data_IF_328073182934
#
_entry.id   IF_328073182934
#
_cell.length_a   1.000
_cell.length_b   1.000
_cell.length_c   1.000
_cell.angle_alpha   90.00
_cell.angle_beta   90.00
_cell.angle_gamma   90.00
#
_symmetry.space_group_name_H-M   'P 1'
#
loop_
_entity.id
_entity.type
_entity.pdbx_description
1 polymer ?
#
# COMPACT_ATOMS: atom_id res chain seq x y z
N UNK A 1 3.13 6.23 13.28
CA UNK A 1 2.79 6.71 11.79
C UNK A 1 1.20 6.69 12.63
N UNK A 2 0.42 7.86 12.05
CA UNK A 2 -0.65 7.40 11.31
C UNK A 2 -0.98 7.48 9.78
N UNK A 3 -2.16 7.36 9.20
CA UNK A 3 -2.12 6.89 7.72
C UNK A 3 -1.70 7.76 6.60
N UNK A 4 -2.24 8.51 7.13
CA UNK A 4 -0.83 9.80 6.12
C UNK A 4 0.16 10.00 5.87
N UNK A 5 0.59 9.46 7.61
CA UNK A 5 2.50 9.69 7.16
C UNK A 5 2.72 8.91 6.25
N UNK A 6 2.00 7.24 6.02
CA UNK A 6 2.80 5.94 5.63
C UNK A 6 2.23 6.34 3.92
N UNK A 7 1.33 7.21 4.01
CA UNK A 7 1.00 7.10 2.61
C UNK A 7 1.85 7.89 1.79
N UNK A 8 2.18 9.17 2.35
CA UNK A 8 2.79 10.28 1.97
C UNK A 8 4.48 9.58 1.95
N UNK A 9 5.13 8.72 2.94
CA UNK A 9 5.87 8.31 2.67
C UNK A 9 5.85 7.02 1.28
N UNK A 10 5.38 6.36 0.93
CA UNK A 10 4.91 5.66 0.06
C UNK A 10 4.85 6.09 -1.36
N UNK A 11 4.00 7.74 -1.18
CA UNK A 11 4.15 8.59 -2.11
C UNK A 11 5.54 8.99 -2.64
N UNK A 12 6.34 9.50 -1.99
CA UNK A 12 7.46 9.82 -2.13
C UNK A 12 8.24 9.21 -2.47
N UNK A 13 8.56 7.92 -2.00
CA UNK A 13 9.22 6.73 -2.17
C UNK A 13 8.93 5.86 -3.79
N UNK A 14 7.54 6.20 -4.18
CA UNK A 14 7.09 5.46 -5.03
C UNK A 14 6.85 4.25 -5.05
N UNK A 15 6.61 3.81 -3.54
CA UNK A 15 6.55 2.26 -3.22
C UNK A 15 5.91 2.07 -1.95
N UNK A 16 5.13 1.41 -1.98
CA UNK A 16 4.75 0.52 -1.15
C UNK A 16 5.37 -0.22 -0.57
N UNK A 17 5.81 -0.55 0.41
CA UNK A 17 6.66 -1.74 1.45
C UNK A 17 5.63 -2.66 1.88
N UNK A 18 5.86 -4.03 2.00
CA UNK A 18 4.91 -4.93 3.19
C UNK A 18 4.89 -4.62 4.54
N UNK A 19 5.82 -4.10 4.87
CA UNK A 19 5.72 -3.49 6.36
C UNK A 19 4.79 -2.35 6.59
N UNK A 20 4.95 -1.29 5.62
CA UNK A 20 4.23 0.07 5.23
C UNK A 20 2.94 -0.33 5.35
N UNK A 21 2.39 -1.70 3.79
CA UNK A 21 0.92 -2.05 3.97
C UNK A 21 0.72 -2.76 5.41
N UNK A 22 1.43 -3.21 6.45
CA UNK A 22 0.93 -4.46 7.10
C UNK A 22 0.48 -3.16 8.69
N UNK A 23 1.91 -2.32 8.45
CA UNK A 23 0.73 -0.99 9.01
C UNK A 23 -0.26 -0.11 9.13
N UNK A 24 -0.68 -0.09 7.84
CA UNK A 24 -1.56 0.56 7.66
C UNK A 24 -2.56 -0.28 7.63
N UNK A 25 -2.56 -1.41 7.38
CA UNK A 25 -3.50 -2.18 7.55
C UNK A 25 -4.29 -2.37 9.04
N UNK A 26 -3.24 -2.27 9.86
CA UNK A 26 -3.56 -2.32 11.35
C UNK A 26 -3.87 -1.13 11.73
N UNK A 27 -3.76 -0.13 11.10
CA UNK A 27 -4.33 1.32 11.51
C UNK A 27 -5.56 1.29 10.93
N UNK A 28 -6.27 1.19 9.82
CA UNK A 28 -7.25 0.66 9.41
C UNK A 28 -8.48 -0.20 9.78
N UNK A 29 -8.05 -0.72 10.32
CA UNK A 29 -8.66 -2.25 11.79
C UNK A 29 -8.69 -1.42 12.96
N UNK A 30 -7.94 -0.31 13.07
CA UNK A 30 -8.24 0.51 14.46
C UNK A 30 -9.64 1.36 14.16
N UNK A 31 -11.07 1.38 15.37
CA UNK A 31 -12.40 1.86 15.26
C UNK A 31 -12.31 3.40 14.60
N UNK A 32 -11.19 4.33 15.01
CA UNK A 32 -11.10 5.40 14.92
C UNK A 32 -9.78 6.28 13.70
N UNK A 33 -10.45 5.78 12.56
CA UNK A 33 -9.84 6.25 11.61
C UNK A 33 -10.52 8.07 10.92
N UNK A 34 -9.45 8.86 11.14
CA UNK A 34 -10.56 10.11 10.69
C UNK A 34 -10.79 10.38 9.02
N UNK A 35 -11.58 11.17 8.69
CA UNK A 35 -11.74 11.55 7.22
C UNK A 35 -10.30 11.76 6.36
N UNK A 36 -9.52 12.54 7.06
CA UNK A 36 -8.32 12.46 6.29
C UNK A 36 -7.55 11.01 6.55
N UNK A 37 -7.39 10.52 7.27
CA UNK A 37 -6.80 9.16 6.51
C UNK A 37 -7.36 8.45 5.70
N UNK A 38 -8.77 8.14 5.37
CA UNK A 38 -9.95 7.80 4.47
C UNK A 38 -9.38 8.32 3.01
N UNK A 39 -9.46 9.68 3.31
CA UNK A 39 -8.81 10.51 2.09
C UNK A 39 -7.31 10.17 1.50
N UNK A 40 -6.24 10.32 2.66
CA UNK A 40 -4.86 9.58 2.38
C UNK A 40 -5.16 8.22 2.26
N UNK A 41 -5.69 7.36 1.81
CA UNK A 41 -5.98 5.89 2.03
C UNK A 41 -6.18 6.09 0.39
N UNK A 42 -7.29 6.74 -0.10
CA UNK A 42 -7.91 6.93 -1.24
C UNK A 42 -6.84 7.11 -2.52
N UNK A 43 -6.62 8.86 -2.06
CA UNK A 43 -5.04 9.30 -2.73
C UNK A 43 -4.24 7.79 -2.92
N UNK A 44 -3.98 7.38 -1.97
CA UNK A 44 -2.82 5.61 -2.01
C UNK A 44 -3.20 5.17 -3.49
N UNK A 45 -4.57 4.92 -3.40
CA UNK A 45 -5.29 3.96 -3.99
C UNK A 45 -5.22 4.07 -5.29
N UNK A 46 -5.53 5.50 -5.93
CA UNK A 46 -5.37 6.12 -7.32
C UNK A 46 -3.54 6.31 -7.59
N UNK A 47 -2.80 6.32 -6.87
CA UNK A 47 -1.49 6.45 -7.01
C UNK A 47 -0.57 4.92 -7.32
N UNK A 48 -1.09 3.98 -6.44
CA UNK A 48 -1.30 2.44 -6.81
C UNK A 48 -1.83 1.86 -8.53
N UNK A 49 -3.01 2.28 -8.06
CA UNK A 49 -3.64 2.54 -10.08
C UNK A 49 -3.63 2.69 -11.30
N UNK A 50 -2.67 4.49 -11.01
CA UNK A 50 -1.99 4.60 -11.84
C UNK A 50 -0.58 4.18 -11.96
N UNK A 51 0.03 3.72 -11.41
CA UNK A 51 1.47 3.13 -11.51
C UNK A 51 2.20 3.68 -10.92
N UNK A 52 2.05 5.19 -9.96
CA UNK A 52 3.09 5.96 -9.43
C UNK A 52 3.23 5.39 -8.48
N UNK A 53 2.81 4.47 -7.63
CA UNK A 53 3.31 4.05 -6.56
C UNK A 53 2.88 2.22 -6.63
N UNK A 54 4.45 1.82 -6.72
CA UNK A 54 4.44 0.25 -6.70
C UNK A 54 4.44 -0.43 -5.65
N UNK A 55 3.24 -1.38 -5.42
CA UNK A 55 3.21 -2.13 -4.17
C UNK A 55 4.31 -3.49 -4.51
N UNK A 56 5.06 -3.43 -3.45
CA UNK A 56 6.24 -4.97 -2.98
C UNK A 56 5.34 -6.10 -3.08
N UNK A 57 3.92 -5.98 -2.42
CA UNK A 57 3.56 -7.34 -2.50
C UNK A 57 2.84 -7.90 -3.55
N UNK A 58 2.27 -7.09 -4.47
CA UNK A 58 1.84 -7.62 -5.84
C UNK A 58 3.15 -7.67 -6.50
N UNK A 59 4.42 -6.94 -6.37
CA UNK A 59 5.16 -8.11 -7.70
C UNK A 59 5.70 -9.35 -7.03
N UNK A 60 5.91 -9.14 -5.63
CA UNK A 60 6.08 -10.64 -5.30
C UNK A 60 4.97 -11.74 -6.21
N UNK A 61 3.78 -11.51 -5.47
CA UNK A 61 2.88 -12.05 -6.21
C UNK A 61 3.44 -12.23 -7.70
N UNK A 62 3.59 -11.45 -8.51
CA UNK A 62 4.02 -11.36 -10.05
C UNK A 62 5.54 -12.44 -10.56
N UNK A 63 6.32 -12.53 -9.39
CA UNK A 63 7.59 -12.98 -9.64
C UNK A 63 7.77 -14.42 -9.08
N UNK A 64 6.63 -15.20 -8.66
CA UNK A 64 6.58 -16.54 -9.02
C UNK A 64 6.09 -16.66 -10.28
N UNK A 65 6.95 -17.18 -10.91
CA UNK A 65 6.56 -17.97 -12.00
C UNK A 65 5.82 -19.40 -11.94
N UNK A 66 4.84 -19.11 -12.01
CA UNK A 66 3.47 -20.72 -12.29
C UNK A 66 3.97 -21.42 -13.46
N UNK A 67 5.24 -22.10 -13.14
CA UNK A 67 5.67 -23.58 -13.88
C UNK A 67 6.60 -23.94 -13.33
N UNK A 68 6.24 -25.24 -13.36
CA UNK A 68 6.25 -26.44 -13.63
C UNK A 68 4.83 -27.48 -14.26
N UNK A 69 4.67 -27.80 -15.05
CA UNK A 69 4.17 -28.16 -15.94
C UNK A 69 5.00 -29.89 -15.54
N UNK A 70 3.87 -30.73 -15.13
CA UNK A 70 4.19 -32.24 -15.17
C UNK A 70 2.74 -32.89 -15.98
#
# INVERSE_FOLDING_TARGET
MAIHEIVQQALQAGMLSIEAERQLRQRLQSTRYGLDDVRAFAVLQQAMMSGRVQQQSRQLLTVTPTSTAA
#
